data_IF_298199861750
#
_entry.id   IF_298199861750
#
_cell.length_a   1.000
_cell.length_b   1.000
_cell.length_c   1.000
_cell.angle_alpha   90.00
_cell.angle_beta   90.00
_cell.angle_gamma   90.00
#
_symmetry.space_group_name_H-M   'P 1'
#
loop_
_entity.id
_entity.type
_entity.pdbx_description
1 polymer ?
#
# COMPACT_ATOMS: atom_id res chain seq x y z
N UNK A 1 4.54 37.08 -11.98
CA UNK A 1 3.90 36.21 -11.24
C UNK A 1 4.45 35.66 -10.03
N UNK A 2 3.43 35.92 -8.95
CA UNK A 2 3.59 34.76 -7.47
C UNK A 2 3.44 33.72 -7.93
N UNK A 3 4.69 32.52 -7.74
CA UNK A 3 4.54 31.59 -7.29
C UNK A 3 3.30 30.92 -6.80
N UNK A 4 2.00 30.13 -6.61
CA UNK A 4 1.11 29.77 -6.20
C UNK A 4 2.12 28.59 -4.77
N UNK A 5 2.16 29.21 -3.91
CA UNK A 5 2.35 27.95 -3.24
C UNK A 5 1.66 26.50 -2.63
N UNK A 6 2.33 25.48 -3.21
CA UNK A 6 1.80 24.07 -2.89
C UNK A 6 2.00 23.54 -1.72
N UNK A 7 1.27 23.05 -1.38
CA UNK A 7 1.02 22.67 0.03
C UNK A 7 0.93 21.19 0.19
N UNK A 8 2.19 20.46 0.36
CA UNK A 8 1.53 19.08 0.54
C UNK A 8 1.58 17.98 1.95
N UNK A 9 0.66 17.81 2.60
CA UNK A 9 0.70 17.22 3.70
C UNK A 9 0.63 15.52 3.64
N UNK A 10 1.56 14.99 3.93
CA UNK A 10 1.96 13.98 4.44
C UNK A 10 1.00 13.24 5.89
N UNK A 11 0.40 12.36 5.72
CA UNK A 11 -0.35 11.63 6.56
C UNK A 11 -0.57 9.81 6.90
N UNK A 12 -0.34 9.44 8.19
CA UNK A 12 -0.91 7.93 8.34
C UNK A 12 -2.25 8.53 8.17
N UNK A 13 -3.12 6.99 8.02
CA UNK A 13 -4.41 6.90 8.02
C UNK A 13 -4.82 6.38 9.58
N UNK A 14 -4.35 4.81 9.98
CA UNK A 14 -4.64 4.60 11.31
C UNK A 14 -4.61 5.12 12.24
N UNK A 15 -5.38 5.70 12.97
CA UNK A 15 -5.37 6.73 14.26
C UNK A 15 -4.87 8.12 14.03
N UNK A 16 -5.18 8.59 12.72
CA UNK A 16 -4.53 10.09 11.95
C UNK A 16 -6.06 10.64 11.71
N UNK A 17 -6.31 9.92 10.52
CA UNK A 17 -7.02 10.31 9.66
C UNK A 17 -8.52 9.65 10.13
N UNK A 18 -8.04 8.22 10.07
CA UNK A 18 -9.02 7.12 10.55
C UNK A 18 -9.31 7.08 12.08
N UNK A 19 -10.17 7.13 12.57
CA UNK A 19 -10.41 6.47 14.01
C UNK A 19 -9.83 5.07 14.17
N UNK A 20 -8.81 5.10 15.54
CA UNK A 20 -8.40 4.13 15.41
C UNK A 20 -8.49 2.66 15.66
N UNK A 21 -10.07 2.81 16.50
CA UNK A 21 -10.70 1.28 16.65
C UNK A 21 -11.32 0.83 15.57
N UNK A 22 -12.27 2.24 14.84
CA UNK A 22 -13.41 2.18 14.21
C UNK A 22 -13.12 2.31 12.63
N UNK A 23 -11.90 3.16 12.30
CA UNK A 23 -11.25 2.97 11.02
C UNK A 23 -11.98 4.09 10.18
N UNK A 24 -13.23 4.44 11.27
CA UNK A 24 -14.15 5.64 10.37
C UNK A 24 -13.55 6.99 10.52
N UNK A 25 -13.96 7.85 9.33
CA UNK A 25 -13.82 9.38 9.45
C UNK A 25 -14.61 10.00 9.15
N UNK A 26 -15.56 9.87 9.03
CA UNK A 26 -17.06 10.88 8.93
C UNK A 26 -16.81 12.16 10.02
N UNK A 27 -16.45 12.19 10.69
CA UNK A 27 -16.51 13.70 11.35
C UNK A 27 -15.55 14.64 10.87
N UNK A 28 -14.01 14.06 10.01
CA UNK A 28 -13.37 14.73 9.53
C UNK A 28 -13.30 15.02 8.06
N UNK A 29 -14.10 13.97 7.48
CA UNK A 29 -14.39 13.73 6.11
C UNK A 29 -15.11 15.48 5.58
N UNK A 30 -15.16 16.15 5.60
CA UNK A 30 -15.33 17.65 5.01
C UNK A 30 -14.65 18.41 5.51
N UNK A 31 -14.33 18.31 6.34
CA UNK A 31 -12.79 19.39 6.67
C UNK A 31 -11.66 18.92 5.85
N UNK A 32 -11.52 17.80 5.49
CA UNK A 32 -10.44 16.84 4.71
C UNK A 32 -11.01 17.26 3.19
N UNK A 33 -12.26 17.16 2.54
CA UNK A 33 -12.25 17.36 1.29
C UNK A 33 -12.33 19.41 1.51
N UNK A 34 -12.23 20.04 2.65
CA UNK A 34 -12.44 21.62 2.22
C UNK A 34 -10.91 21.74 2.13
N UNK A 35 -9.38 21.51 3.09
CA UNK A 35 -8.40 21.23 2.67
C UNK A 35 -7.92 21.06 0.98
N UNK A 36 -8.27 20.05 0.51
CA UNK A 36 -8.36 19.53 -0.88
C UNK A 36 -9.02 20.89 -1.35
N UNK A 37 -9.83 21.33 -1.94
CA UNK A 37 -10.79 22.39 -2.44
C UNK A 37 -9.61 23.81 -2.42
N UNK A 38 -9.54 24.22 -1.28
CA UNK A 38 -8.19 25.05 -1.06
C UNK A 38 -6.74 24.86 -1.54
N UNK A 39 -6.84 23.49 -2.50
CA UNK A 39 -5.28 23.30 -3.10
C UNK A 39 -4.21 22.32 -2.68
N UNK A 40 -4.94 22.36 -1.23
CA UNK A 40 -4.00 21.30 -0.14
C UNK A 40 -3.27 20.17 -0.82
N UNK A 41 -2.63 19.23 -1.19
CA UNK A 41 -2.25 17.88 -1.39
C UNK A 41 -2.27 16.69 -0.77
N UNK A 42 -3.80 15.80 -0.05
CA UNK A 42 -3.06 15.24 0.71
C UNK A 42 -2.70 13.78 0.18
N UNK A 43 -1.99 13.36 0.94
CA UNK A 43 -0.75 11.90 0.60
C UNK A 43 -0.87 10.92 1.88
N UNK A 44 -1.92 10.22 1.76
CA UNK A 44 -2.00 9.13 3.10
C UNK A 44 -0.48 8.38 2.83
N UNK A 45 0.37 8.38 3.68
CA UNK A 45 1.69 7.22 3.56
C UNK A 45 1.20 6.13 5.40
N UNK A 46 1.09 4.96 4.41
CA UNK A 46 0.19 3.91 5.77
C UNK A 46 1.04 2.28 4.80
N UNK A 47 0.86 1.80 6.02
CA UNK A 47 1.26 0.51 5.82
C UNK A 47 -0.09 -0.27 5.06
N UNK A 48 -1.00 0.17 4.96
CA UNK A 48 -2.16 -0.35 4.23
C UNK A 48 -1.61 -0.77 2.63
N UNK A 49 -2.48 -1.53 2.33
CA UNK A 49 -2.02 -2.34 0.78
C UNK A 49 -3.11 -0.72 -0.07
N UNK A 50 -2.71 -1.22 -1.33
CA UNK A 50 -3.23 -0.51 -2.38
C UNK A 50 -4.93 -0.31 -2.36
N UNK A 51 -5.56 -1.50 -2.71
CA UNK A 51 -6.78 -2.04 -2.36
C UNK A 51 -7.90 -1.15 -1.34
N UNK A 52 -6.86 -1.47 0.19
CA UNK A 52 -7.56 -0.17 1.33
C UNK A 52 -7.25 1.08 1.06
N UNK A 53 -6.36 1.90 0.74
CA UNK A 53 -6.47 2.75 0.38
C UNK A 53 -7.45 3.31 -0.85
N UNK A 54 -7.74 2.61 -2.01
CA UNK A 54 -8.31 2.58 -3.15
C UNK A 54 -9.95 2.93 -2.27
N UNK A 55 -10.02 1.95 -1.29
CA UNK A 55 -11.59 2.20 -0.49
C UNK A 55 -11.86 3.27 -0.16
N UNK A 56 -10.50 3.80 0.86
CA UNK A 56 -10.53 4.91 1.46
C UNK A 56 -10.94 6.36 0.38
N UNK A 57 -10.08 5.92 -0.50
CA UNK A 57 -10.15 7.40 -1.82
C UNK A 57 -11.74 7.31 -1.95
N UNK A 58 -12.31 5.88 -2.51
CA UNK A 58 -13.89 5.79 -3.09
C UNK A 58 -14.63 6.50 -1.91
N UNK A 59 -14.54 6.05 -0.37
CA UNK A 59 -15.47 6.14 0.70
C UNK A 59 -15.24 8.04 0.78
N UNK A 60 -13.77 8.47 0.40
CA UNK A 60 -13.47 9.93 0.39
C UNK A 60 -14.42 10.89 -0.61
N UNK A 61 -14.28 10.29 -1.60
CA UNK A 61 -15.25 10.85 -2.96
C UNK A 61 -14.42 11.34 -3.88
N UNK A 62 -12.92 11.34 -3.73
CA UNK A 62 -11.67 11.94 -3.96
C UNK A 62 -10.46 10.85 -4.23
N UNK A 63 -9.93 11.01 -5.48
CA UNK A 63 -8.84 10.27 -5.57
C UNK A 63 -7.60 10.92 -5.51
N UNK A 64 -7.08 10.41 -4.33
CA UNK A 64 -5.31 11.82 -3.73
C UNK A 64 -4.22 10.63 -4.21
N UNK A 65 -3.17 10.68 -4.45
CA UNK A 65 -1.77 10.24 -4.19
C UNK A 65 -1.60 9.38 -3.24
N UNK A 66 -0.98 8.38 -2.96
CA UNK A 66 -0.83 7.79 -1.86
C UNK A 66 0.49 6.91 -2.04
N UNK A 67 0.91 6.69 -0.41
CA UNK A 67 2.05 5.79 -0.53
C UNK A 67 1.66 4.50 0.08
N UNK A 68 1.81 3.10 -0.35
CA UNK A 68 0.76 2.03 0.30
C UNK A 68 2.32 1.27 0.73
N UNK A 69 1.77 -0.27 1.95
CA UNK A 69 2.59 -0.83 2.30
C UNK A 69 3.96 -0.46 2.74
N UNK A 70 4.01 0.84 3.74
CA UNK A 70 5.42 0.59 4.26
C UNK A 70 6.58 1.97 3.12
N UNK A 71 5.82 2.47 1.94
CA UNK A 71 6.77 3.01 1.29
C UNK A 71 6.73 1.66 0.33
N UNK A 72 6.33 1.05 -0.33
CA UNK A 72 6.53 0.18 -1.30
C UNK A 72 6.30 0.48 -2.75
N UNK A 73 5.53 1.03 -2.17
CA UNK A 73 4.60 1.90 -3.95
C UNK A 73 3.83 3.28 -3.65
N UNK A 74 4.46 3.86 -4.85
CA UNK A 74 3.83 5.63 -5.14
C UNK A 74 2.61 5.29 -6.07
N UNK A 75 1.57 5.67 -5.62
CA UNK A 75 0.33 5.89 -6.46
C UNK A 75 0.08 7.21 -7.20
N UNK A 76 -0.66 7.31 -7.73
CA UNK A 76 -1.59 8.92 -8.31
C UNK A 76 -0.48 10.23 -8.28
N UNK A 77 0.97 9.73 -8.57
CA UNK A 77 1.44 10.87 -8.55
C UNK A 77 1.02 11.92 -10.06
N UNK A 78 0.94 11.25 -11.07
CA UNK A 78 0.48 12.48 -12.37
C UNK A 78 -1.06 13.15 -11.80
N UNK A 79 -1.73 12.70 -10.41
CA UNK A 79 -2.29 13.87 -10.14
C UNK A 79 -1.64 15.14 -9.83
N UNK A 80 -0.52 15.11 -8.59
CA UNK A 80 -0.09 16.17 -8.65
C UNK A 80 0.88 16.70 -9.64
N UNK A 81 1.12 15.93 -10.71
CA UNK A 81 1.87 16.09 -12.14
C UNK A 81 1.69 15.42 -13.40
N UNK A 82 0.97 16.04 -14.63
CA UNK A 82 0.27 15.29 -15.41
C UNK A 82 1.44 14.20 -16.50
N UNK A 83 2.94 15.13 -15.99
CA UNK A 83 4.18 14.29 -16.64
C UNK A 83 4.50 13.03 -15.60
N UNK A 84 4.48 12.96 -14.51
CA UNK A 84 4.41 12.05 -13.53
C UNK A 84 3.56 10.21 -14.10
N UNK A 85 4.59 9.26 -13.51
CA UNK A 85 3.77 8.49 -14.00
C UNK A 85 2.25 8.10 -12.69
N UNK A 86 1.41 6.97 -12.89
CA UNK A 86 0.76 6.76 -12.09
C UNK A 86 0.75 6.09 -11.20
N UNK A 87 2.18 4.85 -10.91
CA UNK A 87 2.41 3.98 -10.01
C UNK A 87 4.42 4.30 -10.47
N UNK A 88 4.77 4.40 -8.84
CA UNK A 88 6.06 3.84 -9.07
C UNK A 88 6.08 2.55 -8.18
N UNK A 89 6.65 1.44 -7.70
CA UNK A 89 6.83 0.53 -7.25
C UNK A 89 8.65 0.67 -6.58
N UNK A 90 8.86 0.75 -5.40
CA UNK A 90 9.67 1.15 -5.07
C UNK A 90 10.93 0.04 -4.15
N UNK A 91 9.95 -1.07 -4.16
CA UNK A 91 9.59 -2.54 -3.41
C UNK A 91 10.80 -3.48 -4.44
N UNK A 92 11.47 -4.43 -3.74
CA UNK A 92 11.45 -5.75 -4.87
C UNK A 92 10.42 -6.63 -5.27
N UNK A 93 10.37 -6.81 -6.87
CA UNK A 93 9.52 -7.59 -7.26
C UNK A 93 9.22 -8.18 -6.44
N UNK A 94 7.94 -9.19 -6.51
CA UNK A 94 7.26 -10.18 -6.01
C UNK A 94 8.25 -11.74 -6.16
N UNK A 95 8.30 -11.83 -7.53
CA UNK A 95 9.42 -12.82 -8.30
C UNK A 95 10.74 -13.01 -7.31
N UNK A 96 11.34 -11.80 -7.51
CA UNK A 96 13.10 -12.03 -6.81
C UNK A 96 12.79 -12.40 -5.26
N UNK A 97 11.43 -11.48 -4.85
CA UNK A 97 11.28 -12.25 -2.54
C UNK A 97 11.09 -13.73 -2.79
N UNK A 98 10.24 -14.46 -4.09
CA UNK A 98 10.12 -15.85 -4.05
C UNK A 98 11.41 -16.49 -4.10
N UNK A 99 12.20 -16.20 -4.86
CA UNK A 99 12.99 -16.61 -5.28
C UNK A 99 14.20 -16.44 -3.98
N UNK A 100 14.75 -15.49 -3.25
CA UNK A 100 15.19 -15.37 -1.88
C UNK A 100 14.74 -16.40 -0.94
N UNK A 101 13.33 -16.32 -0.78
CA UNK A 101 12.67 -17.85 0.16
C UNK A 101 13.14 -18.65 -0.35
N UNK A 102 13.05 -19.18 -1.60
CA UNK A 102 13.28 -20.75 -1.83
C UNK A 102 14.98 -21.16 -2.15
N UNK A 103 15.59 -20.33 -1.70
CA UNK A 103 17.40 -20.46 -1.84
C UNK A 103 17.44 -20.62 -0.13
N UNK A 104 16.94 -19.20 0.55
CA UNK A 104 17.55 -19.12 1.74
C UNK A 104 16.30 -19.73 3.33
N UNK A 105 15.27 -20.44 2.91
CA UNK A 105 15.05 -20.88 3.80
C UNK A 105 14.74 -22.05 3.94
N UNK A 106 15.59 -22.30 4.94
CA UNK A 106 15.67 -23.88 5.33
C UNK A 106 14.07 -24.86 5.21
N UNK A 107 15.24 -26.65 5.13
CA UNK A 107 13.25 -27.27 4.94
C UNK A 107 12.86 -27.58 6.32
N UNK A 108 13.50 -27.69 7.18
CA UNK A 108 12.86 -27.69 8.86
C UNK A 108 11.69 -26.47 8.73
N UNK A 109 12.37 -24.92 8.36
CA UNK A 109 11.28 -24.01 8.33
C UNK A 109 10.39 -23.87 7.89
N UNK A 110 9.99 -24.50 6.58
CA UNK A 110 9.12 -24.36 5.17
C UNK A 110 7.93 -24.62 5.92
N UNK A 111 7.58 -25.35 6.52
CA UNK A 111 5.96 -25.53 7.25
C UNK A 111 5.66 -23.91 8.54
N UNK A 112 6.64 -23.78 8.91
CA UNK A 112 6.24 -22.72 9.90
C UNK A 112 6.13 -21.10 8.95
N UNK A 113 6.93 -21.31 7.94
CA UNK A 113 6.60 -19.91 7.07
C UNK A 113 5.40 -19.95 6.29
N UNK A 114 4.96 -21.07 5.97
CA UNK A 114 3.49 -21.13 5.30
C UNK A 114 2.38 -20.74 5.77
N UNK A 115 2.53 -21.50 7.19
CA UNK A 115 1.57 -21.03 8.63
C UNK A 115 1.82 -19.60 8.94
N UNK A 116 2.89 -18.66 9.09
CA UNK A 116 2.83 -17.58 8.96
C UNK A 116 2.81 -16.51 8.20
N UNK A 117 2.69 -16.56 6.78
CA UNK A 117 2.50 -16.19 5.55
C UNK A 117 1.59 -16.32 4.96
N UNK A 118 0.55 -17.18 5.37
CA UNK A 118 -0.89 -17.82 4.97
C UNK A 118 -0.80 -17.68 3.39
N UNK A 119 0.65 -18.52 3.14
CA UNK A 119 0.78 -18.60 1.69
C UNK A 119 -0.59 -19.67 1.48
N UNK A 120 -1.04 -20.00 -0.22
CA UNK A 120 -1.75 -21.16 -0.25
C UNK A 120 -1.40 -22.09 -1.41
N UNK A 121 -1.59 -23.43 -1.22
CA UNK A 121 -0.77 -24.39 -2.09
C UNK A 121 -0.27 -24.05 -3.61
N UNK A 122 -0.86 -23.19 -3.94
CA UNK A 122 -0.14 -22.69 -5.25
C UNK A 122 1.05 -21.95 -4.59
N UNK A 123 0.86 -21.11 -4.08
CA UNK A 123 2.26 -20.42 -3.44
C UNK A 123 3.51 -21.27 -3.24
N UNK A 124 2.77 -22.07 -2.21
CA UNK A 124 4.15 -23.42 -1.66
C UNK A 124 4.88 -24.14 -2.66
N UNK A 125 3.88 -24.46 -3.85
CA UNK A 125 4.86 -25.05 -4.92
C UNK A 125 5.29 -24.08 -5.67
N UNK A 126 5.48 -23.24 -5.72
CA UNK A 126 5.78 -22.12 -6.48
C UNK A 126 7.23 -21.58 -5.53
N UNK A 127 6.95 -21.67 -4.71
CA UNK A 127 8.36 -21.34 -3.23
C UNK A 127 8.85 -22.67 -3.30
N UNK A 128 8.52 -23.56 -2.58
CA UNK A 128 9.13 -24.09 -2.33
C UNK A 128 9.36 -25.68 -2.99
N UNK A 129 9.08 -26.01 -4.43
CA UNK A 129 8.77 -26.80 -5.53
C UNK A 129 7.76 -27.81 -4.56
N UNK A 130 7.29 -28.60 -5.89
CA UNK A 130 6.31 -30.04 -5.54
C UNK A 130 7.06 -30.57 -4.62
N UNK A 131 6.33 -31.50 -3.66
CA UNK A 131 6.35 -32.36 -2.79
C UNK A 131 6.39 -33.56 -3.83
N UNK A 132 7.41 -33.85 -3.58
CA UNK A 132 7.56 -35.40 -4.29
C UNK A 132 6.38 -36.21 -3.81
N UNK A 133 5.50 -37.11 -4.33
CA UNK A 133 4.54 -37.19 -4.14
C UNK A 133 4.31 -39.06 -4.77
N UNK A 134 5.69 -39.32 -3.28
CA UNK A 134 6.03 -40.75 -3.11
C UNK A 134 6.55 -41.03 -1.73
N UNK A 135 5.91 -41.27 -0.95
CA UNK A 135 5.68 -42.15 0.15
C UNK A 135 4.30 -42.54 0.69
#
# INVERSE_FOLDING_TARGET
MKKKLTILIFTDLDGSLLDRDTFKFDTIKNYVKSLINDGIIIIPNSSKTEKEIEKFNRDLGVALPYISENGSAIHGLNIINKNFPNKIILSREKEEILEIFKSKIPDQLKNKCIQILKINKKQQEKIFGQKDSNL
#
